data_IF_706423704085
#
_entry.id   IF_706423704085
#
_cell.length_a   1.000
_cell.length_b   1.000
_cell.length_c   1.000
_cell.angle_alpha   90.00
_cell.angle_beta   90.00
_cell.angle_gamma   90.00
#
_symmetry.space_group_name_H-M   'P 1'
#
loop_
_entity.id
_entity.type
_entity.pdbx_description
1 polymer ?
#
# COMPACT_ATOMS: atom_id res chain seq x y z
N UNK A 1 19.93 7.25 21.11
CA UNK A 1 19.78 6.57 20.00
C UNK A 1 18.40 6.56 19.22
N UNK A 2 18.46 8.12 18.18
CA UNK A 2 17.64 8.79 17.95
C UNK A 2 16.63 8.11 16.83
N UNK A 3 14.99 7.15 16.77
CA UNK A 3 14.36 5.86 16.77
C UNK A 3 14.33 6.06 15.08
N UNK A 4 15.16 4.84 14.83
CA UNK A 4 14.84 4.52 13.80
C UNK A 4 13.33 3.87 13.12
N UNK A 5 12.29 4.47 13.65
CA UNK A 5 11.41 3.62 13.83
C UNK A 5 9.91 5.07 14.31
N UNK A 6 9.10 5.15 13.66
CA UNK A 6 8.00 6.31 14.01
C UNK A 6 6.60 5.63 14.17
N UNK A 7 6.27 4.96 14.76
CA UNK A 7 5.21 4.64 15.04
C UNK A 7 3.84 5.78 14.60
N UNK A 8 3.96 6.68 14.80
CA UNK A 8 2.69 7.91 14.47
C UNK A 8 3.15 7.56 12.80
N UNK A 9 3.89 7.32 12.17
CA UNK A 9 3.75 7.64 10.68
C UNK A 9 3.33 6.10 10.04
N UNK A 10 3.75 5.09 11.03
CA UNK A 10 3.51 3.66 10.76
C UNK A 10 1.84 3.71 10.90
N UNK A 11 1.39 4.08 11.80
CA UNK A 11 0.04 4.44 12.58
C UNK A 11 -1.05 5.35 11.09
N UNK A 12 -0.55 6.26 10.36
CA UNK A 12 -0.84 7.15 9.31
C UNK A 12 -0.51 6.35 8.38
N UNK A 13 0.27 5.37 7.81
CA UNK A 13 0.45 4.60 6.81
C UNK A 13 -0.48 3.41 6.66
N UNK A 14 -1.09 2.76 8.04
CA UNK A 14 -2.20 1.88 7.96
C UNK A 14 -3.26 2.47 8.01
N UNK A 15 -3.47 3.64 8.52
CA UNK A 15 -5.16 4.56 7.94
C UNK A 15 -5.33 5.18 6.77
N UNK A 16 -4.34 5.43 5.72
CA UNK A 16 -3.88 5.95 4.65
C UNK A 16 -4.03 4.69 3.51
N UNK A 17 -3.75 3.22 3.82
CA UNK A 17 -4.51 2.27 2.81
C UNK A 17 -5.95 2.18 2.85
N UNK A 18 -7.26 2.32 4.10
CA UNK A 18 -7.96 2.36 4.39
C UNK A 18 -9.11 1.17 4.13
N UNK A 19 -7.93 0.06 4.26
CA UNK A 19 -8.52 -1.94 4.59
C UNK A 19 -9.42 -1.67 5.47
N UNK A 20 -10.50 -1.50 5.46
CA UNK A 20 -11.67 -2.29 6.52
C UNK A 20 -11.51 -3.58 6.92
N UNK A 21 -11.44 -4.08 7.94
CA UNK A 21 -11.37 -5.28 8.75
C UNK A 21 -12.31 -6.29 8.00
N UNK A 22 -13.43 -5.66 7.95
CA UNK A 22 -14.36 -6.29 6.71
C UNK A 22 -14.48 -6.54 5.35
N UNK A 23 -13.55 -6.05 4.77
CA UNK A 23 -13.41 -5.80 3.24
C UNK A 23 -11.53 -6.40 2.92
N UNK A 24 -11.03 -7.03 3.80
CA UNK A 24 -9.64 -7.85 3.76
C UNK A 24 -8.67 -7.56 4.83
N UNK A 25 -7.70 -7.93 3.94
CA UNK A 25 -6.51 -7.84 4.87
C UNK A 25 -5.38 -7.34 4.58
N UNK A 26 -4.67 -6.30 5.61
CA UNK A 26 -3.20 -5.33 4.90
C UNK A 26 -2.22 -6.66 5.26
N UNK A 27 -1.41 -6.46 3.79
CA UNK A 27 -0.58 -7.51 3.57
C UNK A 27 0.58 -6.74 4.04
N UNK A 28 1.88 -6.97 4.61
CA UNK A 28 3.15 -6.81 5.75
C UNK A 28 4.09 -7.58 5.00
N UNK A 29 4.63 -6.87 3.93
CA UNK A 29 6.09 -7.91 3.37
C UNK A 29 7.80 -7.46 4.22
N UNK A 30 8.61 -8.05 4.49
CA UNK A 30 9.43 -7.80 5.13
C UNK A 30 10.66 -8.34 4.15
N UNK A 31 11.89 -7.53 3.50
CA UNK A 31 12.28 -7.49 2.84
C UNK A 31 13.72 -7.60 3.13
N UNK A 32 15.21 -8.44 3.04
CA UNK A 32 16.72 -8.10 2.86
C UNK A 32 17.17 -8.34 1.84
N UNK A 33 18.11 -7.12 1.20
CA UNK A 33 19.22 -7.79 0.14
C UNK A 33 18.58 -7.81 -1.17
N UNK A 34 17.01 -7.45 -1.17
CA UNK A 34 16.38 -7.59 -2.17
C UNK A 34 15.38 -9.24 -2.06
N UNK A 35 15.79 -9.82 -1.05
CA UNK A 35 14.70 -11.46 -0.64
C UNK A 35 13.55 -10.96 0.29
N UNK A 36 13.03 -11.54 -0.13
CA UNK A 36 11.16 -11.41 1.23
C UNK A 36 12.14 -12.88 1.98
N UNK A 37 11.97 -11.69 3.26
CA UNK A 37 12.17 -12.63 4.77
C UNK A 37 11.37 -12.89 5.48
N UNK A 38 10.11 -12.49 4.87
CA UNK A 38 8.63 -12.50 6.06
C UNK A 38 7.58 -12.33 5.25
N UNK A 39 6.15 -12.79 5.31
CA UNK A 39 5.06 -11.83 4.85
C UNK A 39 3.67 -12.21 6.23
N UNK A 40 3.24 -11.28 6.20
CA UNK A 40 1.92 -11.19 7.21
C UNK A 40 0.98 -10.73 6.82
N UNK A 41 -0.45 -10.94 7.38
CA UNK A 41 -1.58 -10.35 6.91
C UNK A 41 -2.14 -9.89 7.91
N UNK A 42 -2.65 -8.58 7.85
CA UNK A 42 -3.47 -8.15 8.98
C UNK A 42 -4.55 -6.83 9.01
N UNK A 43 -5.73 -7.59 9.71
CA UNK A 43 -7.16 -7.43 9.92
C UNK A 43 -7.03 -5.72 11.25
N UNK A 44 -6.16 -5.86 11.59
CA UNK A 44 -6.02 -4.66 12.71
C UNK A 44 -4.74 -3.93 12.84
N UNK A 45 -4.55 -2.67 13.08
CA UNK A 45 -3.36 -1.55 13.17
C UNK A 45 -2.41 -2.08 14.24
N UNK A 46 -2.76 -2.25 15.45
CA UNK A 46 -1.83 -2.44 16.65
C UNK A 46 -0.90 -3.65 16.42
N UNK A 47 -1.52 -5.12 15.87
CA UNK A 47 -0.46 -5.96 15.40
C UNK A 47 0.65 -5.66 14.07
N UNK A 48 0.18 -4.70 13.39
CA UNK A 48 0.46 -4.51 12.05
C UNK A 48 1.67 -3.39 12.75
N UNK A 49 0.98 -2.78 13.17
CA UNK A 49 2.29 -1.28 13.92
C UNK A 49 3.59 -2.20 15.04
N UNK A 50 3.25 -3.44 15.43
CA UNK A 50 4.02 -4.30 16.65
C UNK A 50 5.09 -4.88 15.13
N UNK A 51 4.24 -5.71 14.32
CA UNK A 51 5.27 -5.92 13.70
C UNK A 51 6.26 -5.73 12.86
N UNK A 52 5.98 -4.34 12.37
CA UNK A 52 6.54 -3.28 11.94
C UNK A 52 7.40 -3.01 12.53
N UNK A 53 7.48 -2.72 13.95
CA UNK A 53 8.77 -2.32 15.06
C UNK A 53 9.23 -3.47 15.04
N UNK A 54 9.07 -4.83 15.07
CA UNK A 54 9.41 -5.92 15.35
C UNK A 54 10.54 -5.97 14.26
N UNK A 55 10.34 -6.07 12.94
CA UNK A 55 11.10 -5.90 11.18
C UNK A 55 12.13 -5.22 11.30
N UNK A 56 11.63 -3.63 11.81
CA UNK A 56 12.09 -2.20 11.58
C UNK A 56 13.80 -2.09 11.30
N UNK A 57 14.49 -3.14 12.27
CA UNK A 57 16.04 -3.19 11.77
C UNK A 57 16.41 -4.41 11.54
N UNK A 58 15.99 -5.70 10.58
CA UNK A 58 15.75 -6.38 10.02
C UNK A 58 16.01 -6.41 8.44
N UNK A 59 15.15 -5.65 7.93
CA UNK A 59 15.10 -5.25 6.75
C UNK A 59 13.64 -4.09 6.66
N UNK A 60 13.95 -3.79 5.15
CA UNK A 60 13.04 -2.96 4.43
C UNK A 60 11.31 -3.06 4.29
N UNK A 61 10.70 -2.44 4.89
CA UNK A 61 9.02 -2.70 4.79
C UNK A 61 8.29 -2.04 4.14
N UNK A 62 7.27 -3.29 3.44
CA UNK A 62 6.48 -2.97 2.28
C UNK A 62 4.57 -3.42 2.50
N UNK A 63 4.30 -2.49 2.16
CA UNK A 63 3.14 -2.88 2.44
C UNK A 63 2.17 -2.89 1.37
N UNK A 64 0.75 -3.84 0.89
CA UNK A 64 0.18 -4.10 -0.43
C UNK A 64 -1.32 -2.64 0.29
N UNK A 65 -1.12 -1.70 -1.39
CA UNK A 65 -1.33 -0.89 -1.21
C UNK A 65 -3.47 -0.97 -1.15
N UNK A 66 -3.41 -2.55 -2.00
CA UNK A 66 -4.92 -2.91 -2.00
C UNK A 66 -5.11 -4.12 -0.75
N UNK A 67 -6.27 -4.17 -0.24
CA UNK A 67 -6.43 -5.27 0.48
C UNK A 67 -6.57 -6.56 0.26
N UNK A 68 -6.00 -7.48 0.61
CA UNK A 68 -5.92 -9.21 0.48
C UNK A 68 -7.47 -10.13 0.93
N UNK A 69 -7.63 -10.68 0.20
CA UNK A 69 -9.02 -11.77 0.15
C UNK A 69 -9.10 -12.18 2.20
N UNK A 70 -10.09 -12.03 2.59
CA UNK A 70 -10.37 -12.91 3.74
C UNK A 70 -9.79 -14.62 3.88
N UNK A 71 -10.19 -15.13 2.59
CA UNK A 71 -10.42 -16.52 2.27
C UNK A 71 -8.92 -16.76 2.45
N UNK A 72 -7.96 -15.70 2.28
CA UNK A 72 -6.41 -16.12 2.70
C UNK A 72 -6.09 -16.66 3.92
N UNK A 73 -6.80 -16.51 5.11
CA UNK A 73 -6.88 -16.93 6.33
C UNK A 73 -7.13 -18.32 6.23
N UNK A 74 -7.52 -19.15 5.39
CA UNK A 74 -8.04 -20.70 5.60
C UNK A 74 -6.72 -21.20 5.17
N UNK A 75 -6.38 -20.69 4.08
CA UNK A 75 -5.40 -21.14 3.25
C UNK A 75 -3.92 -21.01 3.89
N UNK A 76 -3.70 -20.20 4.56
CA UNK A 76 -2.32 -19.81 5.34
C UNK A 76 -2.60 -20.15 6.38
N UNK A 77 -3.27 -21.36 6.64
CA UNK A 77 -2.93 -21.71 8.27
C UNK A 77 -2.95 -20.40 9.61
N UNK A 78 -3.73 -19.70 9.46
CA UNK A 78 -3.86 -18.73 10.52
C UNK A 78 -2.33 -17.59 10.18
N UNK A 79 -2.00 -17.65 9.17
CA UNK A 79 -0.78 -16.06 8.59
C UNK A 79 -1.44 -14.76 9.39
N UNK A 80 -3.12 -14.65 10.40
CA UNK A 80 -3.10 -13.79 10.69
C UNK A 80 -2.40 -12.95 11.69
N UNK A 81 -2.15 -11.78 11.29
CA UNK A 81 -1.92 -10.74 12.60
C UNK A 81 -0.08 -10.95 13.03
N UNK A 82 0.56 -11.94 12.22
CA UNK A 82 2.21 -11.90 12.49
C UNK A 82 2.75 -12.39 11.05
N UNK A 83 4.01 -11.53 10.80
CA UNK A 83 4.97 -12.43 9.83
C UNK A 83 5.03 -13.63 10.34
N UNK A 84 5.51 -14.06 9.10
CA UNK A 84 6.09 -15.56 9.40
C UNK A 84 7.17 -15.38 7.99
N UNK A 85 8.19 -15.95 8.84
CA UNK A 85 9.43 -16.16 7.76
C UNK A 85 9.07 -17.05 6.94
N UNK A 86 9.39 -16.49 5.63
CA UNK A 86 9.19 -17.16 3.90
C UNK A 86 10.32 -16.83 3.21
N UNK A 87 10.64 -17.67 2.36
CA UNK A 87 11.63 -17.51 1.51
C UNK A 87 10.85 -17.49 -0.09
N UNK A 88 9.71 -17.19 -0.01
CA UNK A 88 9.23 -16.68 -1.36
C UNK A 88 7.80 -16.00 -0.81
N UNK A 89 7.69 -15.08 -1.45
CA UNK A 89 5.98 -14.10 -1.37
C UNK A 89 4.76 -15.45 -1.76
N UNK A 90 3.95 -15.54 -0.78
CA UNK A 90 2.94 -16.40 -0.78
C UNK A 90 2.00 -15.94 -0.92
N UNK A 91 1.92 -14.78 -1.46
CA UNK A 91 0.49 -14.01 -2.05
C UNK A 91 0.78 -13.67 -3.13
N UNK A 92 -0.32 -13.74 -4.16
CA UNK A 92 -0.16 -13.13 -5.50
C UNK A 92 -1.17 -11.98 -5.55
N UNK A 93 -0.91 -11.36 -6.55
CA UNK A 93 -1.79 -10.25 -7.45
C UNK A 93 -3.20 -10.77 -7.55
N UNK A 94 -3.80 -12.01 -7.68
CA UNK A 94 -4.99 -12.44 -7.82
C UNK A 94 -6.03 -12.64 -6.36
N UNK A 95 -4.97 -12.51 -5.29
CA UNK A 95 -5.46 -12.66 -4.20
C UNK A 95 -6.00 -10.98 -3.26
N UNK A 96 -6.05 -9.98 -4.39
CA UNK A 96 -6.23 -8.56 -4.15
C UNK A 96 -8.26 -8.81 -4.13
N UNK A 97 -8.71 -8.55 -2.61
CA UNK A 97 -10.14 -8.60 -2.63
C UNK A 97 -10.75 -6.99 -3.32
N UNK A 98 -10.31 -6.18 -3.75
CA UNK A 98 -10.59 -4.56 -4.13
C UNK A 98 -9.54 -3.73 -3.94
N UNK A 99 -9.77 -2.82 -4.85
CA UNK A 99 -8.84 -2.01 -5.71
C UNK A 99 -9.36 -0.27 -4.63
N UNK A 100 -8.66 -0.05 -3.40
CA UNK A 100 -8.64 1.21 -2.25
C UNK A 100 -7.79 2.13 -2.75
N UNK A 101 -6.56 1.85 -2.96
CA UNK A 101 -5.95 2.51 -3.45
C UNK A 101 -4.93 2.53 -5.04
N UNK A 102 -4.43 3.69 -5.77
CA UNK A 102 -3.45 3.50 -6.57
C UNK A 102 -2.61 4.15 -6.52
N UNK A 103 -1.36 3.71 -6.71
CA UNK A 103 -0.12 4.12 -6.21
C UNK A 103 0.73 4.93 -8.12
N UNK A 104 1.12 5.77 -8.35
CA UNK A 104 1.33 6.60 -9.17
C UNK A 104 2.42 6.90 -9.27
N UNK A 105 3.51 5.91 -10.04
CA UNK A 105 5.25 6.84 -9.98
C UNK A 105 4.96 8.56 -10.74
N UNK A 106 6.20 9.27 -10.12
CA UNK A 106 6.00 10.68 -10.24
C UNK A 106 6.33 11.00 -12.03
N UNK A 107 7.30 9.88 -12.27
CA UNK A 107 7.76 9.99 -13.68
C UNK A 107 6.40 9.63 -15.00
N UNK A 108 5.40 9.31 -14.56
CA UNK A 108 3.76 8.55 -14.91
C UNK A 108 3.29 10.03 -15.08
N UNK A 109 3.19 10.36 -16.73
CA UNK A 109 2.01 11.64 -17.15
C UNK A 109 0.47 11.18 -16.58
N UNK A 110 -0.22 12.04 -15.31
CA UNK A 110 -1.58 11.51 -15.36
C UNK A 110 -2.43 12.20 -16.36
N UNK A 111 -3.55 11.66 -16.51
CA UNK A 111 -4.57 11.49 -17.50
C UNK A 111 -4.98 12.78 -16.80
N UNK A 112 -5.58 13.88 -17.89
CA UNK A 112 -6.23 15.49 -17.31
C UNK A 112 -7.47 15.23 -15.96
N UNK A 113 -8.23 14.02 -15.98
CA UNK A 113 -9.01 13.70 -14.80
C UNK A 113 -8.08 13.45 -13.49
N UNK A 114 -7.06 12.65 -13.53
CA UNK A 114 -6.34 12.30 -12.49
C UNK A 114 -5.36 13.79 -12.21
N UNK A 115 -5.14 14.69 -12.48
CA UNK A 115 -4.30 15.58 -12.48
C UNK A 115 -5.40 16.86 -11.88
N UNK A 116 -6.84 17.17 -12.27
CA UNK A 116 -6.92 17.85 -10.41
C UNK A 116 -7.03 17.34 -9.20
N UNK A 117 -6.99 16.03 -9.15
CA UNK A 117 -6.68 15.57 -8.07
C UNK A 117 -5.09 15.39 -7.32
N UNK A 118 -4.04 15.88 -8.10
CA UNK A 118 -2.94 15.32 -7.54
C UNK A 118 -2.33 15.97 -6.54
N UNK A 119 -3.18 17.69 -6.10
CA UNK A 119 -2.97 18.19 -4.99
C UNK A 119 -3.14 17.80 -3.99
N UNK A 120 -4.65 16.89 -4.30
CA UNK A 120 -5.01 15.87 -2.81
C UNK A 120 -4.09 14.04 -2.32
N UNK A 121 -3.37 13.92 -3.79
CA UNK A 121 -2.55 12.95 -3.25
C UNK A 121 -1.80 12.94 -2.35
N UNK A 122 -1.58 11.60 -1.61
CA UNK A 122 0.17 11.91 -0.49
C UNK A 122 0.53 11.55 -1.43
N UNK A 123 1.92 11.96 -1.42
CA UNK A 123 3.80 11.65 -1.92
C UNK A 123 4.24 11.40 -1.01
N UNK A 124 4.58 9.36 -1.17
CA UNK A 124 5.53 8.59 -0.77
C UNK A 124 6.70 9.09 -0.88
N UNK A 125 7.60 8.36 0.04
CA UNK A 125 8.85 8.41 0.08
C UNK A 125 9.60 8.65 -1.37
N UNK A 126 9.36 7.92 -2.38
CA UNK A 126 9.72 7.54 -3.22
C UNK A 126 9.47 8.60 -4.45
N UNK A 127 8.60 9.19 -4.04
CA UNK A 127 8.08 10.53 -5.03
C UNK A 127 6.73 9.70 -5.72
N UNK A 128 6.60 8.73 -5.19
CA UNK A 128 4.87 8.31 -6.28
C UNK A 128 3.97 8.66 -5.13
N UNK A 129 2.87 9.09 -6.18
CA UNK A 129 1.71 9.80 -5.64
C UNK A 129 0.40 7.94 -4.95
N UNK A 130 0.04 8.52 -3.68
CA UNK A 130 -0.99 7.13 -3.80
C UNK A 130 -2.25 8.54 -3.53
N UNK A 131 -2.81 7.88 -4.59
CA UNK A 131 -4.24 8.22 -4.52
C UNK A 131 -5.38 7.15 -3.37
N UNK A 132 -5.97 7.37 -2.95
CA UNK A 132 -6.77 6.64 -1.71
C UNK A 132 -8.56 6.92 -2.24
N UNK A 133 -8.80 5.97 -2.71
CA UNK A 133 -10.19 6.01 -3.21
C UNK A 133 -11.07 5.93 -1.83
N UNK A 134 -12.50 6.20 -2.45
CA UNK A 134 -13.46 6.66 -1.51
C UNK A 134 -14.26 5.47 -1.37
N UNK A 135 -14.18 5.04 -2.41
CA UNK A 135 -15.07 3.93 -2.06
C UNK A 135 -14.58 2.41 -3.12
N UNK A 136 -14.33 1.09 -2.33
CA UNK A 136 -13.70 0.19 -3.28
C UNK A 136 -14.15 -0.14 -4.33
N UNK A 137 -13.09 -0.68 -5.35
CA UNK A 137 -13.18 -0.85 -6.71
C UNK A 137 -13.33 -2.33 -7.24
N UNK A 138 -13.71 -2.91 -7.87
CA UNK A 138 -14.15 -4.17 -8.41
C UNK A 138 -12.59 -4.33 -8.95
N UNK A 139 -11.85 -5.67 -9.07
CA UNK A 139 -10.61 -6.11 -9.40
C UNK A 139 -10.67 -6.29 -10.80
N UNK A 140 -11.76 -6.44 -11.10
CA UNK A 140 -12.19 -6.51 -12.99
C UNK A 140 -12.01 -5.50 -13.37
N UNK A 141 -12.30 -4.60 -12.72
CA UNK A 141 -12.34 -2.60 -13.50
C UNK A 141 -10.20 -2.50 -13.41
N UNK A 142 -9.72 -3.48 -12.96
CA UNK A 142 -8.19 -2.78 -12.83
C UNK A 142 -7.60 -1.81 -14.38
N UNK A 143 -8.09 -2.61 -15.42
CA UNK A 143 -7.55 -1.72 -16.64
C UNK A 143 -8.31 -0.16 -16.86
N UNK A 144 -9.70 -0.25 -16.73
CA UNK A 144 -10.32 0.79 -16.49
C UNK A 144 -9.40 1.89 -15.23
N UNK A 145 -9.15 1.38 -13.78
CA UNK A 145 -8.15 2.38 -12.99
C UNK A 145 -7.05 2.63 -13.62
N UNK A 146 -6.36 1.49 -14.33
CA UNK A 146 -5.40 2.19 -15.17
C UNK A 146 -5.57 3.22 -16.41
N UNK A 147 -6.30 3.15 -16.44
CA UNK A 147 -6.27 4.14 -18.19
C UNK A 147 -7.29 5.23 -17.88
N UNK A 148 -7.85 5.34 -16.67
CA UNK A 148 -8.32 6.51 -15.86
C UNK A 148 -7.21 7.69 -15.53
N UNK A 149 -6.47 6.65 -14.99
CA UNK A 149 -5.23 7.50 -13.54
C UNK A 149 -3.50 8.04 -14.89
N UNK A 150 -3.62 6.93 -16.14
CA UNK A 150 -2.61 7.92 -17.06
C UNK A 150 -3.39 7.31 -18.54
N UNK A 151 -2.89 7.81 -19.92
CA UNK A 151 -2.83 7.67 -21.01
C UNK A 151 -1.90 6.48 -21.29
N UNK A 152 -0.44 6.86 -20.76
CA UNK A 152 0.93 6.32 -20.78
C UNK A 152 0.92 5.12 -19.76
N UNK A 153 0.68 3.69 -20.86
CA UNK A 153 1.22 2.41 -19.59
C UNK A 153 2.46 2.84 -18.77
N UNK A 154 1.81 2.30 -17.45
CA UNK A 154 2.95 2.23 -16.65
C UNK A 154 2.47 0.82 -16.34
N UNK A 155 4.20 0.27 -15.28
CA UNK A 155 3.78 -0.82 -14.42
C UNK A 155 2.54 -0.60 -13.13
N UNK A 156 1.24 -0.79 -13.73
CA UNK A 156 0.03 -0.59 -12.33
C UNK A 156 0.13 -2.27 -12.63
N UNK A 157 -0.03 -2.85 -11.27
CA UNK A 157 -0.88 -3.78 -10.57
C UNK A 157 -1.61 -3.70 -9.67
N UNK A 158 -2.65 -4.69 -9.81
CA UNK A 158 -3.49 -4.70 -8.44
C UNK A 158 -2.48 -4.42 -7.16
N UNK A 159 -1.57 -5.59 -7.10
CA UNK A 159 -0.60 -5.95 -6.44
C UNK A 159 0.41 -5.10 -5.82
N UNK A 160 0.35 -3.63 -6.38
CA UNK A 160 1.30 -2.62 -5.51
C UNK A 160 1.87 -2.64 -4.13
N UNK A 161 3.44 -2.58 -4.39
CA UNK A 161 3.64 -2.15 -2.54
C UNK A 161 4.16 -1.15 -2.21
N UNK A 162 4.25 -0.12 -1.46
CA UNK A 162 4.94 0.85 -0.90
C UNK A 162 5.63 0.36 0.15
N UNK A 163 6.54 1.34 0.29
CA UNK A 163 7.45 1.19 1.85
C UNK A 163 6.64 1.89 2.66
N UNK A 164 6.76 0.63 4.11
CA UNK A 164 6.20 1.61 5.17
C UNK A 164 6.61 2.91 6.04
N UNK A 165 5.58 3.86 5.63
CA UNK A 165 6.55 5.58 6.64
C UNK A 165 6.59 5.09 8.09
N UNK A 166 7.32 5.47 8.30
CA UNK A 166 7.87 5.32 9.73
C UNK A 166 8.86 3.93 9.96
N UNK A 167 9.51 3.68 9.30
CA UNK A 167 9.90 2.23 8.91
C UNK A 167 11.95 2.70 8.70
N UNK A 168 12.78 2.21 8.81
CA UNK A 168 14.01 2.15 8.86
C UNK A 168 14.42 2.47 7.36
N UNK A 169 14.92 2.86 6.63
CA UNK A 169 15.38 3.15 5.29
C UNK A 169 16.96 2.30 5.14
N UNK A 170 16.73 1.58 4.50
CA UNK A 170 18.63 0.49 4.40
C UNK A 170 19.50 1.81 3.28
N UNK A 171 20.27 1.60 4.05
CA UNK A 171 21.56 2.73 2.95
C UNK A 171 21.46 4.45 3.29
N UNK A 172 20.67 4.78 4.00
CA UNK A 172 20.66 6.11 4.22
C UNK A 172 21.58 6.63 5.06
N UNK A 173 21.81 7.96 4.75
CA UNK A 173 23.03 8.80 5.25
C UNK A 173 22.85 8.87 6.55
N UNK A 174 23.62 9.06 7.57
CA UNK A 174 23.64 9.38 9.42
C UNK A 174 22.82 10.09 9.74
N UNK A 175 22.04 11.26 8.61
CA UNK A 175 20.63 12.41 9.08
C UNK A 175 19.44 11.66 8.81
N UNK A 176 18.86 11.12 8.03
CA UNK A 176 17.08 10.40 7.75
C UNK A 176 17.57 8.83 7.09
N UNK A 177 17.84 8.44 8.32
CA UNK A 177 17.74 6.91 8.71
C UNK A 177 16.06 6.47 8.30
N UNK A 178 15.24 6.68 7.98
CA UNK A 178 13.57 6.80 8.07
C UNK A 178 12.99 7.02 7.11
N UNK A 179 11.78 6.02 5.99
CA UNK A 179 10.83 6.23 5.08
C UNK A 179 10.22 7.31 5.98
N UNK A 180 10.11 8.48 5.25
CA UNK A 180 9.35 9.63 5.43
C UNK A 180 8.08 9.98 4.53
N UNK A 181 6.82 10.51 4.62
CA UNK A 181 6.29 11.00 3.53
C UNK A 181 7.21 12.23 2.78
N UNK A 182 6.98 12.75 1.56
CA UNK A 182 7.15 13.71 1.11
C UNK A 182 6.06 15.13 1.39
N UNK A 183 4.89 14.82 1.42
CA UNK A 183 3.77 14.94 1.89
C UNK A 183 2.10 14.26 1.93
N UNK A 184 1.68 14.26 3.54
CA UNK A 184 0.50 13.19 3.95
C UNK A 184 -0.51 14.16 3.53
N UNK A 185 -1.78 13.53 2.66
CA UNK A 185 -2.83 13.67 2.04
C UNK A 185 -3.72 12.27 2.82
N UNK A 186 -4.80 12.87 4.05
CA UNK A 186 -5.07 11.76 4.12
C UNK A 186 -6.96 11.46 3.49
N UNK A 187 -7.40 12.34 2.41
CA UNK A 187 -8.22 12.34 1.85
C UNK A 187 -8.60 11.31 0.95
N UNK A 188 -10.27 10.51 0.97
CA UNK A 188 -10.85 9.93 0.40
C UNK A 188 -11.29 10.39 -0.78
N UNK A 189 -11.52 10.05 -2.20
CA UNK A 189 -11.18 10.81 -3.12
C UNK A 189 -12.42 9.93 -3.62
N UNK A 190 -13.56 10.33 -3.33
CA UNK A 190 -14.95 9.45 -3.84
C UNK A 190 -15.03 10.05 -4.97
N UNK A 191 -15.10 11.07 -5.40
CA UNK A 191 -15.07 11.76 -6.94
C UNK A 191 -14.20 10.49 -7.83
N UNK A 192 -13.10 9.80 -7.62
CA UNK A 192 -11.88 9.36 -8.47
C UNK A 192 -13.03 7.92 -8.49
N UNK A 193 -14.22 7.08 -7.17
CA UNK A 193 -14.41 6.32 -7.43
C UNK A 193 -15.94 6.16 -8.19
N UNK A 194 -16.60 7.40 -7.81
CA UNK A 194 -17.94 7.56 -8.14
C UNK A 194 -17.59 7.42 -9.94
N UNK A 195 -16.32 8.07 -10.55
CA UNK A 195 -16.25 8.33 -11.84
C UNK A 195 -16.10 7.24 -13.03
N UNK A 196 -15.11 5.91 -11.67
CA UNK A 196 -14.77 4.85 -12.25
C UNK A 196 -15.70 3.92 -12.28
N UNK A 197 -16.94 3.75 -11.17
CA UNK A 197 -18.31 3.17 -11.20
C UNK A 197 -18.98 3.64 -11.98
N UNK A 198 -18.93 4.76 -12.08
CA UNK A 198 -20.35 4.96 -13.19
C UNK A 198 -20.23 5.00 -14.68
N UNK A 199 -18.82 4.34 -14.93
CA UNK A 199 -18.22 3.74 -16.41
C UNK A 199 -18.72 2.36 -16.36
N UNK A 200 -19.65 1.58 -15.29
CA UNK A 200 -19.70 0.18 -15.39
C UNK A 200 -21.35 0.36 -15.92
N UNK A 201 -22.05 0.96 -16.00
CA UNK A 201 -23.74 1.09 -15.99
C UNK A 201 -24.12 1.24 -17.19
N UNK A 202 -22.81 1.46 -18.18
CA UNK A 202 -23.04 1.46 -19.64
C UNK A 202 -22.69 0.84 -20.74
#
# INVERSE_FOLDING_TARGET
MLSAFREKDVRRCYDLLQHDPDQGLTQLKAEYAGQVIGVGLFDNEEDFVAECLRYNTLGELYVGVNPRSLELLDQFAGLQNRIRSVFADVTSSDDVASITGVVVPDTTPLSDHAKSFASDATVMHDRERYFALGTPIDVGASDRVRAWFSRIPWAYEVGQHVRVTGTSLSGGGLLNRRVSYRRYRPYRLSEISDALLVATDG
#
